data_IF_402375082894
#
_entry.id   IF_402375082894
#
_cell.length_a   1.000
_cell.length_b   1.000
_cell.length_c   1.000
_cell.angle_alpha   90.00
_cell.angle_beta   90.00
_cell.angle_gamma   90.00
#
_symmetry.space_group_name_H-M   'P 1'
#
loop_
_entity.id
_entity.type
_entity.pdbx_description
1 polymer ?
#
# COMPACT_ATOMS: atom_id res chain seq x y z
N UNK A 1 17.72 -12.62 9.63
CA UNK A 1 17.75 -11.52 8.56
C UNK A 1 16.53 -11.39 7.91
N UNK A 2 15.64 -10.16 7.86
CA UNK A 2 14.69 -9.87 7.53
C UNK A 2 14.33 -9.98 6.02
N UNK A 3 13.63 -10.63 5.25
CA UNK A 3 13.83 -10.61 3.98
C UNK A 3 12.98 -9.06 3.28
N UNK A 4 13.71 -8.04 3.67
CA UNK A 4 12.56 -6.86 3.03
C UNK A 4 12.21 -7.07 1.78
N UNK A 5 12.55 -8.06 0.70
CA UNK A 5 12.33 -8.04 -0.26
C UNK A 5 11.20 -9.42 -0.99
N UNK A 6 10.91 -10.28 -0.03
CA UNK A 6 10.38 -11.34 -0.41
C UNK A 6 8.70 -10.66 -0.35
N UNK A 7 8.49 -10.47 -1.94
CA UNK A 7 6.89 -10.09 -2.75
C UNK A 7 6.35 -11.20 -2.75
N UNK A 8 5.00 -11.17 -2.24
CA UNK A 8 4.28 -12.60 -2.13
C UNK A 8 3.57 -12.79 -3.51
N UNK A 9 3.83 -12.68 -5.11
CA UNK A 9 3.35 -12.36 -6.35
C UNK A 9 1.88 -13.32 -6.43
N UNK A 10 1.60 -14.36 -5.51
CA UNK A 10 0.87 -15.29 -5.57
C UNK A 10 -0.89 -14.41 -5.70
N UNK A 11 -0.47 -13.58 -4.95
CA UNK A 11 -2.32 -12.71 -4.84
C UNK A 11 -1.96 -11.33 -5.88
N UNK A 12 -2.54 -11.66 -7.34
CA UNK A 12 -3.41 -10.34 -8.07
C UNK A 12 -3.78 -9.04 -7.15
N UNK A 13 -4.94 -9.14 -6.05
CA UNK A 13 -5.24 -8.33 -5.15
C UNK A 13 -4.13 -7.15 -4.56
N UNK A 14 -2.98 -7.50 -4.67
CA UNK A 14 -2.36 -6.85 -4.21
C UNK A 14 -1.24 -6.28 -5.06
N UNK A 15 -1.66 -5.91 -6.65
CA UNK A 15 -1.15 -5.18 -7.34
C UNK A 15 -2.18 -3.66 -8.07
N UNK A 16 -1.37 -2.68 -7.89
CA UNK A 16 -1.92 -0.90 -8.64
C UNK A 16 -1.56 -1.55 -9.63
N UNK A 17 -2.00 -0.12 -10.54
CA UNK A 17 -2.14 0.29 -11.97
C UNK A 17 -1.64 -1.08 -12.85
N UNK A 18 -3.02 -1.23 -13.25
CA UNK A 18 -3.39 -2.43 -14.15
C UNK A 18 -2.44 -3.96 -13.92
N UNK A 19 -2.93 -4.42 -12.60
CA UNK A 19 -1.62 -5.70 -11.96
C UNK A 19 0.15 -5.41 -12.17
N UNK A 20 0.72 -4.08 -12.60
CA UNK A 20 2.29 -4.23 -12.60
C UNK A 20 2.74 -3.86 -11.50
N UNK A 21 2.33 -2.94 -10.97
CA UNK A 21 3.04 -2.56 -9.59
C UNK A 21 2.19 -2.99 -8.11
N UNK A 22 3.51 -4.12 -7.30
CA UNK A 22 3.06 -4.39 -6.56
C UNK A 22 2.97 -3.14 -5.24
N UNK A 23 1.97 -3.52 -4.06
CA UNK A 23 1.44 -2.37 -3.35
C UNK A 23 2.53 -2.25 -2.22
N UNK A 24 3.51 -2.94 -2.29
CA UNK A 24 4.45 -3.00 -1.36
C UNK A 24 5.68 -2.04 -2.15
N UNK A 25 5.60 -2.01 -3.22
CA UNK A 25 6.55 -1.03 -4.14
C UNK A 25 6.17 0.07 -3.97
N UNK A 26 4.65 -0.04 -4.62
CA UNK A 26 4.17 1.31 -4.65
C UNK A 26 4.09 2.30 -3.52
N UNK A 27 4.02 1.46 -2.04
CA UNK A 27 3.91 2.19 -1.18
C UNK A 27 5.67 2.76 -0.63
N UNK A 28 6.52 2.31 -0.99
CA UNK A 28 8.55 2.04 -0.91
C UNK A 28 8.10 3.55 -2.03
N UNK A 29 7.59 3.62 -3.23
CA UNK A 29 7.66 4.59 -3.76
C UNK A 29 7.14 6.27 -2.83
N UNK A 30 6.12 5.88 -2.60
CA UNK A 30 5.34 6.98 -1.60
C UNK A 30 5.95 7.20 -1.03
N UNK A 31 7.02 6.77 0.23
CA UNK A 31 8.19 6.89 1.10
C UNK A 31 9.15 7.74 0.38
N UNK A 32 9.75 7.81 -0.40
CA UNK A 32 10.69 7.76 -1.03
C UNK A 32 10.53 9.38 -1.52
N UNK A 33 9.28 9.99 -2.23
CA UNK A 33 8.57 10.74 -2.55
C UNK A 33 8.53 11.95 -1.79
N UNK A 34 7.81 11.07 -0.50
CA UNK A 34 7.65 11.78 0.91
C UNK A 34 9.11 12.54 1.28
N UNK A 35 9.93 11.23 1.54
CA UNK A 35 11.04 11.66 2.08
C UNK A 35 11.84 13.03 1.25
N UNK A 36 11.82 12.67 -0.32
CA UNK A 36 12.35 13.86 -1.08
C UNK A 36 11.48 15.26 -0.85
N UNK A 37 10.32 15.58 -0.80
CA UNK A 37 9.56 16.42 -0.54
C UNK A 37 9.90 16.93 0.52
N UNK A 38 10.20 16.35 1.90
CA UNK A 38 10.31 16.82 3.24
C UNK A 38 11.48 17.62 3.36
N UNK A 39 12.66 16.86 2.33
CA UNK A 39 14.19 17.79 2.84
C UNK A 39 14.01 18.66 1.59
N UNK A 40 13.20 18.93 0.56
CA UNK A 40 13.36 20.00 -0.06
C UNK A 40 12.87 21.43 0.43
N UNK A 41 11.40 21.05 1.01
CA UNK A 41 11.01 21.95 2.00
C UNK A 41 11.98 22.13 3.34
N UNK A 42 12.31 21.60 4.03
CA UNK A 42 13.56 21.36 5.04
C UNK A 42 14.66 22.83 4.44
N UNK A 43 15.53 22.66 3.49
CA UNK A 43 16.12 23.26 2.52
C UNK A 43 15.63 24.85 2.56
N UNK A 44 14.38 24.13 2.38
CA UNK A 44 13.27 25.83 1.62
C UNK A 44 13.47 26.56 3.14
N UNK A 45 13.25 26.09 4.20
CA UNK A 45 12.83 26.61 5.69
C UNK A 45 14.35 27.25 5.93
N UNK A 46 15.53 26.52 5.56
CA UNK A 46 16.92 27.44 5.97
C UNK A 46 17.21 28.03 4.94
N UNK A 47 16.90 27.90 4.14
CA UNK A 47 17.65 29.05 2.76
C UNK A 47 16.64 30.51 2.87
N UNK A 48 15.73 30.25 3.36
CA UNK A 48 14.87 31.39 3.31
C UNK A 48 14.48 32.23 4.77
N UNK A 49 14.96 31.58 5.57
CA UNK A 49 14.81 31.99 6.97
C UNK A 49 13.88 31.42 7.73
N UNK A 50 13.87 31.86 8.96
CA UNK A 50 12.99 31.07 9.94
C UNK A 50 11.30 32.24 9.38
N UNK A 51 12.11 33.19 8.63
CA UNK A 51 10.75 34.54 8.92
C UNK A 51 9.50 34.26 8.34
N UNK A 52 9.08 33.43 7.41
CA UNK A 52 8.26 32.77 7.19
C UNK A 52 7.25 31.66 7.98
N UNK A 53 7.75 31.03 8.96
CA UNK A 53 7.22 30.52 9.85
C UNK A 53 6.47 31.14 11.05
N UNK A 54 5.38 32.18 10.36
CA UNK A 54 5.21 32.88 11.67
C UNK A 54 4.27 32.66 12.06
N UNK A 55 3.57 31.05 12.36
CA UNK A 55 2.13 30.84 13.11
C UNK A 55 2.62 29.35 13.45
N UNK A 56 2.21 29.26 14.91
CA UNK A 56 2.25 28.38 15.86
C UNK A 56 1.75 26.53 14.90
N UNK A 57 0.89 27.26 14.20
CA UNK A 57 0.05 25.87 13.55
C UNK A 57 1.05 25.47 12.44
N UNK A 58 1.60 26.45 11.70
CA UNK A 58 2.52 25.42 10.98
C UNK A 58 3.78 25.15 11.13
N UNK A 59 4.18 24.94 12.33
CA UNK A 59 5.20 24.48 13.02
C UNK A 59 4.34 23.04 13.83
N UNK A 60 3.56 23.19 13.56
CA UNK A 60 2.60 22.15 14.54
C UNK A 60 2.23 21.35 12.93
N UNK A 61 1.64 21.76 11.88
CA UNK A 61 1.34 21.14 11.11
C UNK A 61 2.95 20.24 10.10
N UNK A 62 4.53 21.03 10.56
CA UNK A 62 5.47 20.26 9.84
C UNK A 62 6.18 19.44 10.72
N UNK A 63 6.00 19.50 12.28
CA UNK A 63 6.32 18.40 13.33
C UNK A 63 5.14 17.19 12.50
N UNK A 64 3.63 17.29 12.66
CA UNK A 64 3.32 16.30 12.79
C UNK A 64 3.40 15.61 11.42
N UNK A 65 3.80 15.38 10.36
CA UNK A 65 4.33 15.48 8.70
C UNK A 65 5.81 14.95 9.24
N UNK A 66 6.98 15.13 9.85
CA UNK A 66 8.11 14.27 10.19
C UNK A 66 7.62 13.12 11.06
N UNK A 67 6.46 13.10 11.99
CA UNK A 67 5.78 12.12 13.06
C UNK A 67 5.33 11.05 12.06
N UNK A 68 4.39 11.54 10.65
CA UNK A 68 4.08 10.28 9.90
C UNK A 68 4.77 10.21 8.85
N UNK A 69 5.51 11.08 8.55
CA UNK A 69 6.64 10.32 7.63
C UNK A 69 7.78 8.99 8.34
N UNK A 70 8.30 9.20 9.55
CA UNK A 70 8.45 8.43 10.34
C UNK A 70 7.84 7.42 10.90
N UNK A 71 6.02 6.98 10.33
CA UNK A 71 5.44 6.37 10.95
C UNK A 71 5.08 5.58 9.81
N UNK A 72 5.46 6.11 8.57
CA UNK A 72 5.59 5.31 6.92
C UNK A 72 6.82 4.33 6.86
N UNK A 73 7.60 4.63 7.24
CA UNK A 73 8.84 4.42 7.61
C UNK A 73 9.22 2.83 8.28
N UNK A 74 8.61 3.08 9.70
CA UNK A 74 8.06 1.99 10.89
C UNK A 74 7.64 0.89 9.81
N UNK A 75 6.03 1.15 9.67
CA UNK A 75 5.47 0.12 9.06
C UNK A 75 5.55 -0.12 7.96
N UNK A 76 6.55 -0.14 6.84
CA UNK A 76 7.35 -0.68 5.99
C UNK A 76 8.19 -1.17 6.44
N UNK A 77 8.84 -1.10 7.54
CA UNK A 77 9.92 -2.03 8.15
C UNK A 77 9.62 -3.18 9.20
N UNK A 78 8.64 -2.81 9.74
CA UNK A 78 7.86 -4.00 10.74
C UNK A 78 6.53 -4.60 10.20
N UNK A 79 6.22 -4.09 8.52
CA UNK A 79 4.91 -4.37 7.84
C UNK A 79 3.83 -4.84 8.81
N UNK A 80 3.83 -4.05 9.71
CA UNK A 80 2.79 -3.58 10.64
C UNK A 80 1.69 -2.47 10.51
N UNK A 81 0.35 -3.10 10.39
CA UNK A 81 -1.05 -2.29 9.88
C UNK A 81 -1.20 -1.64 10.85
N UNK A 82 -1.08 -2.06 12.13
CA UNK A 82 -1.63 -0.28 12.95
C UNK A 82 -0.53 0.76 13.12
N UNK A 83 0.90 0.70 12.61
CA UNK A 83 1.47 2.06 11.95
C UNK A 83 1.15 3.06 10.97
N UNK A 84 0.26 1.74 9.67
CA UNK A 84 0.28 2.94 8.82
C UNK A 84 -1.35 3.40 9.03
N UNK A 85 -1.61 4.14 10.49
CA UNK A 85 -3.06 4.76 10.71
C UNK A 85 -2.62 6.04 10.45
N UNK A 86 -1.75 6.33 10.85
CA UNK A 86 -1.37 7.97 10.76
C UNK A 86 -1.19 8.66 9.14
N UNK A 87 -0.74 7.75 8.56
CA UNK A 87 -0.12 8.18 7.12
C UNK A 87 -1.73 8.04 6.64
N UNK A 88 -2.58 7.07 6.66
CA UNK A 88 -3.89 6.98 6.60
C UNK A 88 -4.73 7.91 6.72
N UNK A 89 -5.12 8.53 7.80
CA UNK A 89 -5.38 9.39 8.69
C UNK A 89 -4.96 11.04 8.48
N UNK A 90 -4.17 11.14 8.45
CA UNK A 90 -3.57 12.66 7.18
C UNK A 90 -4.05 12.29 6.06
N UNK A 91 -3.77 11.00 5.26
CA UNK A 91 -4.09 11.27 3.76
C UNK A 91 -5.88 11.37 3.29
N UNK A 92 -6.56 11.01 4.25
CA UNK A 92 -7.97 11.13 3.95
C UNK A 92 -8.46 12.54 4.60
N UNK A 93 -7.91 13.58 5.47
CA UNK A 93 -7.45 14.64 5.61
C UNK A 93 -7.26 15.89 4.34
N UNK A 94 -6.17 15.28 4.41
CA UNK A 94 -5.79 16.21 2.85
C UNK A 94 -6.74 15.73 1.22
N UNK A 95 -7.06 14.54 1.30
CA UNK A 95 -7.87 14.68 0.14
C UNK A 95 -9.41 15.22 0.57
N UNK A 96 -9.72 14.76 1.76
CA UNK A 96 -11.24 15.95 1.93
C UNK A 96 -10.84 17.31 1.56
N UNK A 97 -9.81 17.89 2.30
CA UNK A 97 -9.14 19.23 2.21
C UNK A 97 -9.18 19.75 0.37
N UNK A 98 -8.70 19.18 -0.40
CA UNK A 98 -8.41 19.00 -2.23
C UNK A 98 -9.99 18.90 -2.68
N UNK A 99 -11.15 18.29 -1.95
CA UNK A 99 -12.53 18.06 -2.61
C UNK A 99 -12.75 19.47 -2.47
N UNK A 100 -13.09 19.69 -1.12
CA UNK A 100 -13.75 21.15 -0.55
C UNK A 100 -12.44 22.39 -1.84
N UNK A 101 -11.61 22.60 -1.79
CA UNK A 101 -10.89 23.58 -2.84
C UNK A 101 -11.44 23.20 -3.93
N UNK A 102 -11.37 21.65 -4.59
CA UNK A 102 -12.05 21.62 -5.93
C UNK A 102 -13.44 22.08 -6.14
N UNK A 103 -14.65 22.09 -5.08
CA UNK A 103 -15.48 22.22 -5.53
C UNK A 103 -15.60 23.74 -5.27
N UNK A 104 -14.87 24.18 -4.45
CA UNK A 104 -15.11 26.00 -4.30
C UNK A 104 -14.19 26.13 -5.81
N UNK A 105 -13.39 26.10 -6.26
CA UNK A 105 -12.73 26.29 -7.58
C UNK A 105 -14.00 26.21 -8.77
N UNK A 106 -14.66 25.10 -8.76
CA UNK A 106 -15.68 24.60 -9.49
C UNK A 106 -17.27 25.80 -9.20
N UNK A 107 -17.13 26.39 -7.83
CA UNK A 107 -18.10 27.22 -7.64
C UNK A 107 -17.64 28.78 -8.31
N UNK A 108 -16.64 28.98 -8.36
CA UNK A 108 -15.56 30.15 -8.77
C UNK A 108 -15.90 30.36 -10.63
N UNK A 109 -16.34 29.28 -10.76
CA UNK A 109 -16.27 28.90 -12.23
C UNK A 109 -17.73 29.32 -12.64
N UNK A 110 -18.82 28.64 -12.06
CA UNK A 110 -20.04 29.12 -12.31
C UNK A 110 -20.76 30.42 -12.10
N UNK A 111 -19.95 30.89 -10.95
CA UNK A 111 -20.36 32.12 -10.21
C UNK A 111 -18.93 33.11 -9.98
N UNK A 112 -18.69 33.47 -11.22
CA UNK A 112 -17.60 34.33 -11.16
C UNK A 112 -16.96 36.08 -10.34
N UNK A 113 -18.55 36.04 -10.00
CA UNK A 113 -18.39 37.49 -8.98
C UNK A 113 -18.82 37.19 -7.88
N UNK A 114 -19.18 36.18 -7.20
CA UNK A 114 -18.76 35.54 -5.64
C UNK A 114 -17.22 36.53 -4.87
N UNK A 115 -17.86 36.45 -3.75
CA UNK A 115 -16.38 37.06 -3.19
C UNK A 115 -15.45 35.94 -3.38
N UNK A 116 -16.13 35.11 -2.65
CA UNK A 116 -14.81 34.00 -2.91
C UNK A 116 -13.67 33.76 -3.92
N UNK A 117 -14.63 34.32 -5.59
CA UNK A 117 -13.65 34.31 -6.35
C UNK A 117 -13.03 35.57 -6.88
N UNK A 118 -13.91 36.79 -5.98
CA UNK A 118 -12.75 38.04 -5.43
C UNK A 118 -11.92 37.65 -4.53
N UNK A 119 -11.67 36.80 -4.09
CA UNK A 119 -10.74 36.28 -2.90
C UNK A 119 -9.60 36.31 -3.48
N UNK A 120 -9.87 34.92 -4.92
CA UNK A 120 -8.60 34.16 -5.20
C UNK A 120 -8.20 35.47 -6.60
N UNK A 121 -8.46 36.36 -6.63
CA UNK A 121 -8.03 37.35 -7.44
C UNK A 121 -8.51 38.81 -6.87
N UNK A 122 -7.42 38.67 -5.62
CA UNK A 122 -6.74 39.61 -5.00
C UNK A 122 -6.63 41.45 -6.61
N UNK A 123 -5.68 40.82 -7.72
CA UNK A 123 -5.35 42.03 -8.42
C UNK A 123 -6.73 41.89 -9.43
N UNK A 124 -7.42 42.98 -9.39
CA UNK A 124 -8.00 43.19 -10.03
C UNK A 124 -8.52 43.61 -11.78
N UNK A 125 -7.16 43.81 -11.96
CA UNK A 125 -6.68 43.97 -13.05
C UNK A 125 -6.47 42.95 -14.33
N UNK A 126 -7.57 41.87 -14.71
CA UNK A 126 -7.70 40.83 -15.48
C UNK A 126 -8.77 41.38 -16.11
N UNK A 127 -8.51 41.01 -17.55
CA UNK A 127 -9.33 40.85 -18.53
C UNK A 127 -10.46 39.57 -18.10
N UNK A 128 -11.84 39.23 -18.27
CA UNK A 128 -12.99 38.78 -17.84
C UNK A 128 -11.97 37.67 -18.83
N UNK A 129 -11.16 37.15 -19.63
CA UNK A 129 -10.84 35.71 -20.58
C UNK A 129 -9.52 35.57 -20.01
N UNK A 130 -8.83 36.34 -19.34
CA UNK A 130 -7.68 35.80 -18.91
C UNK A 130 -7.91 35.48 -17.08
N UNK A 131 -8.88 35.91 -16.69
CA UNK A 131 -9.31 35.12 -15.46
C UNK A 131 -9.79 33.81 -15.15
N UNK A 132 -10.72 33.55 -16.55
CA UNK A 132 -11.20 32.56 -16.67
C UNK A 132 -10.47 31.54 -17.07
N UNK A 133 -9.19 31.69 -18.19
CA UNK A 133 -8.33 30.92 -18.36
C UNK A 133 -7.23 30.41 -17.30
N UNK A 134 -7.13 31.44 -16.65
CA UNK A 134 -5.99 31.10 -15.15
C UNK A 134 -6.93 30.39 -14.24
N UNK A 135 -8.18 30.64 -13.90
CA UNK A 135 -8.87 29.77 -13.17
C UNK A 135 -8.99 28.35 -14.00
N UNK A 136 -9.38 28.38 -14.85
CA UNK A 136 -9.69 27.26 -15.62
C UNK A 136 -8.23 25.97 -15.28
N UNK A 137 -7.21 26.83 -15.97
CA UNK A 137 -5.74 26.19 -15.40
C UNK A 137 -5.62 25.83 -14.07
N UNK A 138 -6.00 26.38 -13.19
CA UNK A 138 -5.64 26.18 -11.37
C UNK A 138 -6.75 24.74 -11.45
N UNK A 139 -8.03 24.96 -11.74
CA UNK A 139 -8.95 23.71 -11.71
C UNK A 139 -8.18 22.34 -12.17
N UNK A 140 -7.75 22.15 -13.30
CA UNK A 140 -7.19 21.37 -14.11
C UNK A 140 -6.20 21.21 -12.88
N UNK A 141 -4.89 21.79 -13.15
CA UNK A 141 -3.96 21.09 -11.68
C UNK A 141 -4.29 20.86 -10.17
N UNK A 142 -5.17 21.39 -10.04
CA UNK A 142 -6.04 20.77 -8.70
C UNK A 142 -6.23 19.55 -8.41
N UNK A 143 -7.83 19.50 -9.86
CA UNK A 143 -8.17 17.91 -10.20
C UNK A 143 -7.08 17.20 -10.34
N UNK A 144 -5.78 17.14 -10.72
CA UNK A 144 -5.06 16.49 -11.03
C UNK A 144 -3.69 16.22 -9.68
N UNK A 145 -4.03 16.76 -9.15
CA UNK A 145 -3.52 16.66 -7.66
C UNK A 145 -4.29 15.82 -6.65
N UNK A 146 -5.72 16.42 -6.75
CA UNK A 146 -6.53 15.72 -5.76
C UNK A 146 -6.69 14.30 -6.17
N UNK A 147 -6.75 14.14 -7.93
CA UNK A 147 -6.97 12.48 -7.92
C UNK A 147 -5.67 11.52 -7.97
N UNK A 148 -4.19 12.12 -7.83
CA UNK A 148 -3.03 11.33 -7.10
C UNK A 148 -2.93 11.32 -5.77
N UNK A 149 -3.66 12.60 -4.63
CA UNK A 149 -4.15 12.43 -3.79
C UNK A 149 -4.91 11.37 -2.84
N UNK A 150 -6.26 10.99 -4.06
CA UNK A 150 -6.70 10.00 -3.67
C UNK A 150 -6.20 8.27 -4.27
N UNK A 151 -5.37 8.64 -5.06
CA UNK A 151 -4.87 7.31 -5.67
C UNK A 151 -3.58 6.74 -4.64
N UNK A 152 -2.83 7.63 -3.61
CA UNK A 152 -1.94 7.66 -2.40
C UNK A 152 -3.13 7.18 -1.80
N UNK A 153 -3.76 7.37 -1.33
CA UNK A 153 -4.72 7.40 -0.06
C UNK A 153 -5.47 5.61 -0.17
N UNK A 154 -5.48 5.53 -1.58
CA UNK A 154 -6.47 3.90 -2.32
C UNK A 154 -4.47 3.00 -2.14
N UNK A 155 -3.55 3.72 -2.24
CA UNK A 155 -2.63 2.52 -2.27
C UNK A 155 -2.21 2.69 -0.58
N UNK A 156 -2.57 3.68 -0.09
CA UNK A 156 -2.55 3.49 1.87
C UNK A 156 -3.96 2.02 2.20
N UNK A 157 -5.01 2.30 2.33
CA UNK A 157 -5.50 1.72 2.40
C UNK A 157 -5.50 -0.04 1.52
N UNK A 158 -5.00 0.01 0.49
CA UNK A 158 -4.55 -1.37 -0.12
C UNK A 158 -3.35 -1.89 0.60
N UNK A 159 -2.37 -1.07 1.00
CA UNK A 159 -1.09 -1.41 1.79
C UNK A 159 -1.52 -1.99 3.25
N UNK A 160 -2.32 -1.20 3.96
CA UNK A 160 -3.55 -1.38 5.24
C UNK A 160 -3.83 -2.96 5.03
N UNK A 161 -4.57 -3.16 4.04
CA UNK A 161 -5.23 -4.89 3.77
C UNK A 161 -4.48 -5.60 3.74
N UNK A 162 -2.95 -5.28 2.66
CA UNK A 162 -2.16 -6.27 2.68
C UNK A 162 -1.23 -6.37 4.26
N UNK A 163 -0.66 -5.38 4.86
CA UNK A 163 0.13 -5.69 5.99
C UNK A 163 -0.85 -6.80 6.98
N UNK A 164 -2.07 -6.28 7.16
CA UNK A 164 -3.43 -7.28 8.15
C UNK A 164 -3.47 -8.35 8.02
N UNK A 165 -3.35 -8.77 5.82
CA UNK A 165 -3.51 -10.41 5.67
C UNK A 165 -1.88 -10.60 5.69
N UNK A 166 -0.51 -10.18 6.00
CA UNK A 166 0.09 -10.52 6.09
C UNK A 166 0.23 -11.14 7.79
N UNK A 167 -0.12 -10.20 8.80
CA UNK A 167 -0.11 -10.65 10.36
C UNK A 167 -0.83 -11.67 10.18
N UNK A 168 -2.23 -11.57 9.82
CA UNK A 168 -2.88 -12.83 10.33
C UNK A 168 -2.21 -14.35 9.68
N UNK A 169 -1.68 -13.71 8.63
CA UNK A 169 -0.40 -15.24 8.05
C UNK A 169 0.34 -15.46 9.01
N UNK A 170 0.75 -14.60 9.20
CA UNK A 170 1.80 -14.88 9.95
C UNK A 170 1.67 -15.66 11.74
N UNK A 171 0.41 -14.80 12.13
CA UNK A 171 -0.37 -15.14 13.52
C UNK A 171 -0.97 -17.08 12.95
N UNK A 172 -1.29 -17.41 12.25
CA UNK A 172 -2.08 -18.37 11.94
C UNK A 172 -1.25 -19.23 11.56
N UNK A 173 0.71 -19.37 11.93
CA UNK A 173 1.31 -20.53 11.42
C UNK A 173 1.35 -20.50 12.85
N UNK A 174 0.72 -21.75 13.31
CA UNK A 174 1.67 -22.40 15.09
C UNK A 174 2.43 -22.25 15.06
N UNK A 175 3.23 -21.40 16.24
CA UNK A 175 4.78 -21.83 16.41
C UNK A 175 4.81 -23.00 16.54
N UNK A 176 5.74 -24.34 15.68
CA UNK A 176 6.22 -25.17 16.16
C UNK A 176 6.94 -25.19 17.50
N UNK A 177 5.94 -25.29 18.76
CA UNK A 177 6.86 -25.01 19.65
C UNK A 177 8.62 -25.90 19.42
N UNK A 178 9.60 -25.28 19.66
CA UNK A 178 10.97 -26.83 19.84
C UNK A 178 10.72 -27.60 20.96
N UNK A 179 9.56 -27.71 21.98
CA UNK A 179 8.89 -28.28 23.37
C UNK A 179 8.58 -29.82 22.79
N UNK A 180 7.93 -29.72 21.65
CA UNK A 180 7.16 -31.65 21.51
C UNK A 180 8.13 -32.96 20.68
N UNK A 181 9.35 -32.58 21.44
CA UNK A 181 10.68 -33.55 21.62
C UNK A 181 10.13 -34.84 22.64
N UNK A 182 8.80 -34.80 22.74
CA UNK A 182 8.60 -36.14 23.30
C UNK A 182 8.82 -37.26 22.67
N UNK A 183 9.84 -38.13 23.23
CA UNK A 183 10.01 -39.42 23.67
C UNK A 183 9.03 -40.45 23.19
N UNK A 184 9.57 -40.98 22.12
CA UNK A 184 8.88 -42.47 21.30
C UNK A 184 10.01 -43.52 21.84
N UNK A 185 10.10 -43.54 23.24
CA UNK A 185 10.31 -44.92 23.89
C UNK A 185 9.57 -45.97 23.40
N UNK A 186 9.80 -46.17 22.41
CA UNK A 186 9.42 -48.14 21.76
C UNK A 186 10.11 -48.83 21.87
N UNK A 187 10.76 -49.53 23.15
CA UNK A 187 11.19 -50.58 23.54
C UNK A 187 11.07 -51.86 22.15
N UNK A 188 12.54 -52.24 22.25
CA UNK A 188 13.21 -53.25 21.90
C UNK A 188 12.27 -54.04 22.59
N UNK A 189 11.88 -55.23 22.06
CA UNK A 189 11.69 -56.28 22.42
C UNK A 189 10.99 -57.96 21.12
N UNK A 190 11.64 -58.59 21.26
CA UNK A 190 12.09 -59.62 19.90
C UNK A 190 11.27 -60.43 19.76
N UNK A 191 11.04 -60.88 18.31
CA UNK A 191 10.63 -62.51 18.04
C UNK A 191 9.66 -62.45 17.04
N UNK A 192 10.24 -62.92 15.23
CA UNK A 192 10.09 -63.30 14.39
C UNK A 192 8.61 -63.93 14.02
N UNK A 193 7.67 -63.31 13.04
CA UNK A 193 7.70 -64.64 12.10
C UNK A 193 6.36 -64.19 11.15
N UNK A 194 6.53 -64.00 9.97
CA UNK A 194 5.82 -64.69 8.92
C UNK A 194 4.86 -63.26 8.14
N UNK A 195 4.82 -62.79 7.53
CA UNK A 195 3.61 -62.46 6.15
C UNK A 195 2.69 -63.45 5.59
N UNK A 196 1.59 -62.73 5.61
CA UNK A 196 0.51 -63.22 4.51
C UNK A 196 -0.35 -61.88 4.04
N UNK A 197 -1.23 -61.87 3.01
CA UNK A 197 -1.42 -60.95 1.89
C UNK A 197 -2.83 -60.79 3.09
N UNK A 198 -3.04 -59.57 2.29
CA UNK A 198 -4.48 -58.97 1.65
C UNK A 198 -5.80 -58.14 2.68
N UNK A 199 -5.85 -57.00 1.92
CA UNK A 199 -7.41 -56.24 1.94
C UNK A 199 -8.03 -56.47 2.84
N UNK A 200 -8.27 -55.49 3.81
CA UNK A 200 -9.69 -54.77 3.93
C UNK A 200 -9.59 -52.92 4.25
N UNK A 201 -9.00 -52.06 3.67
CA UNK A 201 -10.72 -51.47 3.33
C UNK A 201 -11.49 -50.56 3.96
N UNK A 202 -10.94 -49.74 4.81
CA UNK A 202 -11.87 -48.60 4.94
C UNK A 202 -11.49 -47.39 4.54
N UNK A 203 -12.07 -47.12 3.60
CA UNK A 203 -12.11 -45.67 2.91
C UNK A 203 -12.53 -44.47 4.11
N UNK A 204 -11.59 -44.13 5.11
CA UNK A 204 -11.92 -42.88 5.47
C UNK A 204 -12.64 -41.32 4.41
N UNK A 205 -13.61 -41.20 4.46
CA UNK A 205 -14.42 -40.50 3.81
C UNK A 205 -14.12 -38.92 4.07
N UNK A 206 -13.02 -38.72 4.69
CA UNK A 206 -12.76 -36.87 5.45
C UNK A 206 -11.38 -36.41 4.87
N UNK A 207 -10.94 -37.44 3.41
CA UNK A 207 -9.88 -36.96 2.28
C UNK A 207 -10.49 -36.80 1.06
N UNK A 208 -11.22 -35.80 0.83
CA UNK A 208 -11.23 -35.36 -0.86
C UNK A 208 -11.04 -33.73 -0.72
N UNK A 209 -10.29 -32.82 -1.11
CA UNK A 209 -9.14 -32.74 -1.88
C UNK A 209 -8.15 -32.13 -1.94
N UNK A 210 -7.23 -32.02 -1.81
CA UNK A 210 -5.75 -30.89 -1.69
C UNK A 210 -5.04 -31.78 -3.16
N UNK A 211 -5.90 -31.54 -4.15
CA UNK A 211 -5.26 -31.53 -5.61
C UNK A 211 -4.40 -29.83 -5.89
N UNK A 212 -3.99 -29.50 -5.61
CA UNK A 212 -2.80 -29.22 -7.28
C UNK A 212 -2.64 -28.40 -8.11
N UNK A 213 -2.72 -27.33 -7.76
CA UNK A 213 -2.08 -26.46 -8.64
C UNK A 213 -0.61 -25.71 -8.18
N UNK A 214 0.37 -26.76 -7.98
CA UNK A 214 1.49 -27.09 -7.98
C UNK A 214 2.20 -27.26 -8.89
N UNK A 215 3.29 -26.09 -9.53
CA UNK A 215 4.37 -26.68 -10.49
C UNK A 215 4.61 -26.95 -11.81
N UNK A 216 4.14 -25.80 -12.98
CA UNK A 216 4.46 -25.41 -14.15
C UNK A 216 6.76 -25.22 -14.00
N UNK A 217 6.72 -26.28 -13.67
CA UNK A 217 8.40 -26.38 -13.82
C UNK A 217 9.14 -27.33 -14.69
N UNK A 218 9.44 -26.84 -16.00
CA UNK A 218 10.06 -28.12 -17.01
C UNK A 218 9.55 -29.17 -18.10
N UNK A 219 9.00 -28.82 -19.22
CA UNK A 219 10.02 -29.53 -20.16
C UNK A 219 9.27 -29.18 -22.10
N UNK A 220 9.66 -28.40 -22.41
CA UNK A 220 10.15 -28.10 -24.40
C UNK A 220 9.00 -29.14 -24.99
N UNK A 221 8.51 -28.64 -25.26
CA UNK A 221 7.65 -28.98 -26.75
C UNK A 221 9.01 -29.00 -27.96
N UNK A 222 9.04 -30.68 -28.55
CA UNK A 222 9.90 -30.76 -29.29
C UNK A 222 9.11 -32.49 -29.97
N UNK A 223 9.25 -32.51 -31.14
CA UNK A 223 8.77 -33.49 -32.45
C UNK A 223 7.44 -33.53 -32.23
N UNK A 224 6.66 -32.84 -33.69
CA UNK A 224 6.60 -33.28 -35.15
C UNK A 224 5.69 -34.33 -35.43
N UNK A 225 5.01 -34.74 -36.34
CA UNK A 225 4.42 -36.03 -36.56
C UNK A 225 4.56 -36.89 -37.61
N UNK A 226 4.66 -38.13 -37.39
CA UNK A 226 5.36 -39.06 -38.74
C UNK A 226 3.77 -40.33 -38.57
N UNK A 227 3.59 -40.18 -39.80
CA UNK A 227 2.94 -40.95 -40.63
C UNK A 227 2.88 -42.49 -40.41
N UNK A 228 1.43 -42.94 -40.33
CA UNK A 228 1.02 -44.05 -41.44
C UNK A 228 -0.08 -44.24 -41.68
#
# INVERSE_FOLDING_TARGET
>A
MVDFFKLDYSQKRFFTCCDKLHVKIAFLIIIILTLIAEIMESIYYVVDGLSEMSTVLTILIEIWEYVVTFFMILAYCRESCSLMLPFVGQMIVVVVIMLILLLQLLYCIIVPYSQLAEQLFVDGRYTFLEREKKLFAILIVEALLTGLAIWFLNIGFATYSYFDFISKKKARKPAKSPFNQEFVLVRNDSIAVRATHSTESFANPNFNSNSDDDDEVFQKSSNVPSII
#
